data_IF_951979027200
#
_entry.id   IF_951979027200
#
_cell.length_a   1.000
_cell.length_b   1.000
_cell.length_c   1.000
_cell.angle_alpha   90.00
_cell.angle_beta   90.00
_cell.angle_gamma   90.00
#
_symmetry.space_group_name_H-M   'P 1'
#
loop_
_entity.id
_entity.type
_entity.pdbx_description
1 polymer ?
#
# COMPACT_ATOMS: atom_id res chain seq x y z
N UNK A 1 -17.33 10.99 -30.49
CA UNK A 1 -16.66 9.94 -29.84
C UNK A 1 -16.87 10.24 -28.36
N UNK A 2 -17.90 8.70 -27.41
CA UNK A 2 -17.88 8.85 -26.22
C UNK A 2 -16.84 8.97 -25.18
N UNK A 3 -16.56 10.01 -24.27
CA UNK A 3 -15.70 10.65 -23.70
C UNK A 3 -15.60 9.58 -22.20
N UNK A 4 -14.54 8.56 -22.79
CA UNK A 4 -14.37 8.00 -21.36
C UNK A 4 -13.41 8.67 -20.60
N UNK A 5 -14.07 9.10 -19.75
CA UNK A 5 -13.06 9.90 -18.58
C UNK A 5 -12.69 8.54 -17.24
N UNK A 6 -11.74 8.42 -17.76
CA UNK A 6 -11.24 7.69 -16.26
C UNK A 6 -11.52 8.19 -15.23
N UNK A 7 -12.54 7.68 -14.71
CA UNK A 7 -12.68 8.40 -13.04
C UNK A 7 -11.07 8.45 -12.29
N UNK A 8 -10.19 9.27 -12.82
CA UNK A 8 -9.01 9.34 -11.82
C UNK A 8 -9.20 9.96 -9.72
N UNK A 9 -10.45 10.19 -9.67
CA UNK A 9 -10.46 10.18 -8.61
C UNK A 9 -11.27 9.27 -7.89
N UNK A 10 -12.22 8.45 -8.17
CA UNK A 10 -11.82 6.89 -7.99
C UNK A 10 -10.82 6.15 -7.49
N UNK A 11 -9.94 6.09 -8.43
CA UNK A 11 -8.64 5.05 -8.14
C UNK A 11 -7.80 6.20 -7.50
N UNK A 12 -8.03 7.89 -7.56
CA UNK A 12 -7.37 8.11 -5.76
C UNK A 12 -7.67 7.76 -4.59
N UNK A 13 -9.17 7.69 -4.58
CA UNK A 13 -9.39 7.96 -3.42
C UNK A 13 -9.03 6.21 -3.23
N UNK A 14 -8.98 5.29 -4.07
CA UNK A 14 -9.04 4.06 -3.91
C UNK A 14 -7.73 3.67 -3.15
N UNK A 15 -6.66 4.18 -3.68
CA UNK A 15 -5.52 4.16 -3.34
C UNK A 15 -5.20 4.74 -1.68
N UNK A 16 -5.94 5.83 -1.84
CA UNK A 16 -5.72 6.52 -0.35
C UNK A 16 -6.44 5.15 0.60
N UNK A 17 -7.37 4.59 0.64
CA UNK A 17 -7.95 3.49 1.48
C UNK A 17 -7.23 2.67 1.66
N UNK A 18 -6.24 2.06 0.49
CA UNK A 18 -5.40 1.40 0.36
C UNK A 18 -4.17 1.32 1.21
N UNK A 19 -3.59 2.79 1.04
CA UNK A 19 -2.74 3.16 2.07
C UNK A 19 -3.30 3.44 3.68
N UNK A 20 -4.07 3.54 4.11
CA UNK A 20 -4.51 3.82 5.54
C UNK A 20 -4.65 2.21 5.93
N UNK A 21 -5.06 1.06 5.09
CA UNK A 21 -5.36 -0.15 5.23
C UNK A 21 -3.79 -0.46 5.83
N UNK A 22 -3.05 -0.47 4.84
CA UNK A 22 -1.38 -0.78 4.83
C UNK A 22 -0.62 -0.12 6.28
N UNK A 23 -0.89 1.05 5.85
CA UNK A 23 -0.38 1.69 7.21
C UNK A 23 -0.75 0.91 8.92
N UNK A 24 -2.75 1.12 8.75
CA UNK A 24 -3.09 0.34 10.01
C UNK A 24 -2.31 -1.36 10.28
N UNK A 25 -2.26 -2.28 9.62
CA UNK A 25 -2.10 -3.10 9.33
C UNK A 25 -0.51 -3.43 9.81
N UNK A 26 0.17 -2.94 9.33
CA UNK A 26 1.72 -2.55 9.17
C UNK A 26 1.74 -1.99 11.14
N UNK A 27 1.25 -1.32 11.20
CA UNK A 27 0.95 -0.96 12.60
C UNK A 27 1.15 -1.91 13.61
N UNK A 28 -0.13 -2.55 13.75
CA UNK A 28 -0.34 -4.37 14.53
C UNK A 28 0.71 -4.83 14.77
N UNK A 29 1.05 -5.19 13.27
CA UNK A 29 2.36 -5.81 13.51
C UNK A 29 3.22 -5.57 14.52
N UNK A 30 3.83 -4.00 13.95
CA UNK A 30 4.66 -3.31 14.99
C UNK A 30 4.41 -3.45 16.79
N UNK A 31 3.01 -3.55 16.87
CA UNK A 31 2.74 -3.69 18.65
C UNK A 31 2.50 -5.10 18.75
N UNK A 32 2.62 -6.24 17.61
CA UNK A 32 2.85 -7.42 18.09
C UNK A 32 4.17 -7.66 18.57
N UNK A 33 4.97 -7.01 17.38
CA UNK A 33 6.54 -7.28 17.83
C UNK A 33 6.87 -6.89 19.06
N UNK A 34 6.61 -5.50 19.06
CA UNK A 34 7.00 -5.19 21.05
C UNK A 34 6.34 -6.07 21.93
N UNK A 35 4.95 -6.53 22.16
CA UNK A 35 4.67 -7.53 23.10
C UNK A 35 5.07 -8.96 23.10
N UNK A 36 5.70 -9.24 21.84
CA UNK A 36 6.86 -10.70 21.45
C UNK A 36 8.04 -10.22 22.25
N UNK A 37 8.59 -9.51 22.12
CA UNK A 37 9.86 -8.70 22.60
C UNK A 37 9.78 -8.67 24.21
N UNK A 38 8.65 -8.09 24.79
CA UNK A 38 8.14 -8.19 26.17
C UNK A 38 8.33 -10.01 26.73
N UNK A 39 7.24 -10.98 25.63
CA UNK A 39 6.91 -12.29 25.97
C UNK A 39 8.76 -12.96 26.14
N UNK A 40 9.67 -12.79 24.96
CA UNK A 40 10.99 -13.11 25.18
C UNK A 40 11.54 -13.17 26.85
N UNK A 41 11.05 -11.72 27.01
CA UNK A 41 11.80 -11.62 28.45
C UNK A 41 11.46 -12.45 29.68
N UNK A 42 10.12 -12.69 29.60
CA UNK A 42 9.23 -13.43 30.80
C UNK A 42 9.40 -14.77 30.50
N UNK A 43 9.12 -15.28 29.32
CA UNK A 43 9.03 -16.52 28.82
C UNK A 43 9.64 -17.89 28.38
N UNK A 44 11.05 -18.10 29.70
CA UNK A 44 12.05 -18.70 28.49
C UNK A 44 12.01 -20.14 28.44
N UNK A 45 11.05 -20.85 27.63
CA UNK A 45 10.88 -21.71 27.57
C UNK A 45 11.34 -22.92 25.92
N UNK A 46 11.28 -23.94 25.50
CA UNK A 46 10.91 -23.85 24.10
C UNK A 46 9.72 -24.19 23.86
N UNK A 47 8.79 -23.60 24.33
CA UNK A 47 7.47 -23.31 23.34
C UNK A 47 7.38 -22.01 23.47
N UNK A 48 8.48 -21.07 23.95
CA UNK A 48 8.40 -19.93 23.90
C UNK A 48 9.06 -19.48 23.33
N UNK A 49 9.68 -19.94 22.60
CA UNK A 49 11.04 -19.80 21.46
C UNK A 49 10.46 -20.46 20.36
N UNK A 50 9.76 -21.58 20.04
CA UNK A 50 8.48 -21.71 18.85
C UNK A 50 7.82 -20.95 18.37
N UNK A 51 6.71 -20.13 19.17
CA UNK A 51 6.21 -18.85 19.35
C UNK A 51 6.76 -17.99 19.12
N UNK A 52 8.25 -17.04 19.11
CA UNK A 52 8.79 -16.50 18.79
C UNK A 52 9.36 -16.69 17.31
N UNK A 53 9.77 -17.78 17.08
CA UNK A 53 10.46 -17.70 15.62
C UNK A 53 9.09 -17.56 15.00
N UNK A 54 8.05 -18.25 14.77
CA UNK A 54 6.95 -17.70 14.19
C UNK A 54 6.44 -16.20 14.28
N UNK A 55 6.29 -15.70 15.02
CA UNK A 55 6.16 -14.19 15.34
C UNK A 55 7.31 -13.49 14.42
N UNK A 56 8.46 -13.71 14.35
CA UNK A 56 9.34 -13.09 13.76
C UNK A 56 9.24 -13.20 12.07
N UNK A 57 8.81 -15.00 12.07
CA UNK A 57 8.37 -14.83 10.36
C UNK A 57 7.54 -14.43 10.35
N UNK A 58 6.06 -14.06 10.86
CA UNK A 58 5.27 -13.07 10.61
C UNK A 58 5.49 -11.52 10.50
N UNK A 59 6.34 -10.95 11.22
CA UNK A 59 6.73 -9.92 10.82
C UNK A 59 7.86 -9.34 9.32
N UNK A 60 8.36 -10.65 9.23
CA UNK A 60 9.41 -10.66 7.90
C UNK A 60 8.12 -10.52 7.13
N UNK A 61 7.31 -11.40 6.75
CA UNK A 61 6.27 -11.47 6.08
C UNK A 61 5.73 -10.11 6.08
N UNK A 62 5.16 -9.32 7.06
CA UNK A 62 4.56 -7.97 6.97
C UNK A 62 5.44 -6.97 5.91
N UNK A 63 6.62 -7.15 6.38
CA UNK A 63 7.75 -6.10 5.87
C UNK A 63 7.30 -6.11 4.45
N UNK A 64 7.61 -7.25 3.64
CA UNK A 64 7.67 -7.96 1.92
C UNK A 64 5.60 -6.74 1.50
N UNK A 65 5.55 -7.55 2.82
CA UNK A 65 3.50 -7.30 2.12
C UNK A 65 3.53 -5.97 2.06
N UNK A 66 3.97 -5.35 2.68
CA UNK A 66 4.14 -4.00 3.45
C UNK A 66 4.44 -2.95 1.83
N UNK A 67 5.78 -3.10 1.33
CA UNK A 67 6.45 -2.85 1.00
C UNK A 67 5.38 -3.21 -1.02
N UNK A 68 5.29 -4.38 -1.26
CA UNK A 68 4.42 -4.56 -2.14
C UNK A 68 3.26 -3.85 -2.42
N UNK A 69 2.67 -3.47 -1.42
CA UNK A 69 1.10 -2.81 -1.56
C UNK A 69 1.47 -1.03 -1.23
N UNK A 70 2.50 -1.24 -1.00
CA UNK A 70 3.03 0.32 -1.10
C UNK A 70 3.21 0.91 -1.94
N UNK A 71 4.27 -0.01 -3.08
CA UNK A 71 4.73 0.13 -4.80
C UNK A 71 3.24 0.30 -5.33
N UNK A 72 2.55 -1.06 -5.18
CA UNK A 72 0.93 -0.59 -6.01
C UNK A 72 0.03 0.71 -6.01
N UNK A 73 0.10 1.19 -4.52
CA UNK A 73 -0.34 2.34 -4.40
C UNK A 73 0.32 3.45 -4.83
N UNK A 74 1.76 3.56 -4.84
CA UNK A 74 2.62 4.44 -5.40
C UNK A 74 2.25 4.29 -7.19
N UNK A 75 2.63 3.15 -7.81
CA UNK A 75 1.80 3.05 -9.50
C UNK A 75 0.64 4.11 -9.47
N UNK A 76 -0.21 3.37 -9.32
CA UNK A 76 -1.78 4.58 -9.32
C UNK A 76 -1.79 5.84 -9.00
N UNK A 77 -0.98 5.93 -8.05
CA UNK A 77 -1.09 7.92 -7.53
C UNK A 77 -0.30 8.41 -8.73
N UNK A 78 1.11 7.53 -9.08
CA UNK A 78 2.20 8.34 -9.67
C UNK A 78 2.41 8.38 -11.33
N UNK A 79 1.79 7.02 -11.99
CA UNK A 79 1.70 6.35 -12.96
C UNK A 79 0.01 6.76 -13.41
N UNK A 80 -1.02 6.09 -13.31
CA UNK A 80 -2.33 5.89 -13.41
C UNK A 80 -3.20 7.66 -13.37
N UNK A 81 -3.06 7.96 -12.15
CA UNK A 81 -3.51 9.41 -12.43
C UNK A 81 -2.91 10.82 -13.30
N UNK A 82 -1.58 11.13 -12.80
CA UNK A 82 -0.99 11.85 -13.64
C UNK A 82 -0.91 11.53 -15.06
N UNK A 83 -0.82 10.55 -15.45
CA UNK A 83 -0.55 9.96 -16.87
C UNK A 83 -1.71 10.36 -17.93
N UNK A 84 -2.72 9.70 -17.15
CA UNK A 84 -4.03 9.98 -17.85
C UNK A 84 -4.55 11.42 -17.90
N UNK A 85 -4.60 12.20 -17.17
CA UNK A 85 -4.90 13.67 -16.74
C UNK A 85 -4.26 14.41 -17.70
N UNK A 86 -2.60 13.88 -17.90
CA UNK A 86 -1.41 15.14 -19.25
C UNK A 86 -1.93 14.54 -20.30
N UNK A 87 -2.27 13.13 -20.31
CA UNK A 87 -2.71 12.81 -21.85
C UNK A 87 -4.29 13.21 -22.68
N UNK A 88 -4.96 13.35 -21.32
CA UNK A 88 -6.10 14.20 -22.25
C UNK A 88 -6.28 15.70 -22.24
N UNK A 89 -5.48 16.22 -21.45
CA UNK A 89 -5.02 17.46 -21.40
C UNK A 89 -4.13 18.57 -23.22
N UNK A 90 -3.55 17.10 -23.18
CA UNK A 90 -2.43 17.06 -24.42
C UNK A 90 -3.53 16.84 -25.52
N UNK A 91 -4.75 16.01 -25.60
CA UNK A 91 -5.15 15.62 -26.56
C UNK A 91 -6.56 16.70 -26.70
N UNK A 92 -6.78 17.06 -25.29
CA UNK A 92 -7.78 18.56 -25.94
C UNK A 92 -7.07 19.41 -26.32
N UNK A 93 -6.42 19.98 -25.76
CA UNK A 93 -5.18 21.04 -26.74
C UNK A 93 -4.95 21.00 -28.70
N UNK A 94 -4.72 19.35 -28.70
CA UNK A 94 -4.68 18.97 -30.05
C UNK A 94 -6.22 19.48 -30.57
N UNK A 95 -6.76 18.76 -30.34
CA UNK A 95 -7.91 18.62 -30.75
C UNK A 95 -8.82 20.09 -31.48
N UNK A 96 -7.96 20.96 -30.40
CA UNK A 96 -8.79 22.79 -30.47
C UNK A 96 -7.63 23.42 -31.13
N UNK A 97 -6.64 22.96 -32.15
CA UNK A 97 -5.93 23.21 -33.08
C UNK A 97 -6.72 22.96 -33.94
N UNK A 98 -7.37 22.24 -34.77
CA UNK A 98 -7.69 21.46 -35.67
C UNK A 98 -9.23 21.81 -35.76
N UNK A 99 -9.92 23.00 -35.05
CA UNK A 99 -11.16 23.35 -35.13
C UNK A 99 -10.87 24.48 -35.94
#
# INVERSE_FOLDING_TARGET
>A
MAKQVVNTDRLTSAANKLRTVNNNITGEFRTLQNKAKQLDSNWKSAAGEAARTTMYQLFKNNEVRSTVLQNYINMLEQQVNPGYTNTETVNTKLADKFK
#
